data_IF_407401930349
#
_entry.id   IF_407401930349
#
_cell.length_a   1.000
_cell.length_b   1.000
_cell.length_c   1.000
_cell.angle_alpha   90.00
_cell.angle_beta   90.00
_cell.angle_gamma   90.00
#
_symmetry.space_group_name_H-M   'P 1'
#
loop_
_entity.id
_entity.type
_entity.pdbx_description
1 polymer ?
#
# COMPACT_ATOMS: atom_id res chain seq x y z
N UNK A 1 20.88 -2.34 9.92
CA UNK A 1 19.34 -2.87 9.53
C UNK A 1 18.62 -2.31 9.03
N UNK A 2 18.13 -2.43 8.19
CA UNK A 2 16.83 -1.61 7.06
C UNK A 2 15.79 -0.74 8.94
N UNK A 3 15.16 0.33 8.49
CA UNK A 3 14.48 0.63 9.22
C UNK A 3 13.28 0.15 8.83
N UNK A 4 12.00 -0.33 9.34
CA UNK A 4 10.57 -0.63 8.85
C UNK A 4 9.69 0.04 9.11
N UNK A 5 9.08 0.36 8.28
CA UNK A 5 7.79 1.21 8.52
C UNK A 5 6.56 0.45 8.08
N UNK A 6 5.67 0.65 9.00
CA UNK A 6 4.41 -0.34 8.83
C UNK A 6 2.74 0.83 8.68
N UNK A 7 2.38 1.00 7.70
CA UNK A 7 0.99 1.07 7.85
C UNK A 7 -0.51 1.08 8.88
N UNK A 8 -0.49 1.85 9.34
CA UNK A 8 -1.56 1.68 10.34
C UNK A 8 -3.23 2.45 9.78
N UNK A 9 -4.44 1.70 10.10
CA UNK A 9 -5.57 1.98 10.01
C UNK A 9 -5.91 3.60 11.18
N UNK A 10 -5.03 3.95 12.03
CA UNK A 10 -5.36 4.62 13.29
C UNK A 10 -4.30 6.07 13.22
N UNK A 11 -3.28 5.75 12.45
CA UNK A 11 -1.97 6.47 12.46
C UNK A 11 -1.99 7.63 11.38
N UNK A 12 -1.64 8.49 11.62
CA UNK A 12 -1.56 9.74 10.15
C UNK A 12 -0.53 9.07 9.66
N UNK A 13 -0.91 9.17 7.91
CA UNK A 13 -0.31 8.37 7.03
C UNK A 13 0.83 9.20 6.63
N UNK A 14 0.82 10.79 6.86
CA UNK A 14 1.49 11.71 5.96
C UNK A 14 3.07 11.84 7.06
N UNK A 15 2.86 11.18 8.06
CA UNK A 15 4.10 11.66 8.86
C UNK A 15 4.71 10.32 9.09
N UNK A 16 4.23 9.34 8.56
CA UNK A 16 5.11 8.22 8.40
C UNK A 16 5.39 7.87 7.40
N UNK A 17 5.10 8.71 6.32
CA UNK A 17 5.97 8.85 4.47
C UNK A 17 6.60 9.43 4.61
N UNK A 18 6.58 10.87 5.24
CA UNK A 18 7.41 11.97 5.67
C UNK A 18 9.11 11.29 5.82
N UNK A 19 8.82 10.43 6.95
CA UNK A 19 9.82 9.44 8.27
C UNK A 19 10.19 8.48 6.83
N UNK A 20 9.79 7.65 6.04
CA UNK A 20 10.28 6.73 5.53
C UNK A 20 11.25 7.70 4.48
N UNK A 21 10.81 8.33 3.41
CA UNK A 21 11.58 9.30 2.47
C UNK A 21 12.70 10.07 3.33
N UNK A 22 12.55 10.43 4.55
CA UNK A 22 13.97 10.36 5.22
C UNK A 22 14.89 9.42 5.19
N UNK A 23 14.26 8.30 6.07
CA UNK A 23 15.22 7.41 6.00
C UNK A 23 15.47 6.63 4.52
N UNK A 24 15.28 6.64 3.70
CA UNK A 24 14.92 5.76 2.36
C UNK A 24 16.07 6.28 1.90
N UNK A 25 16.57 7.63 1.62
CA UNK A 25 17.47 7.97 1.24
C UNK A 25 18.77 8.46 1.88
N UNK A 26 19.27 7.51 3.17
CA UNK A 26 20.08 7.16 3.86
C UNK A 26 21.02 6.11 3.11
N UNK A 27 22.35 5.99 3.82
CA UNK A 27 22.90 4.54 3.50
C UNK A 27 22.24 3.49 4.01
N UNK A 28 21.77 3.37 5.00
CA UNK A 28 20.83 2.79 5.83
C UNK A 28 19.62 1.99 5.25
N UNK A 29 19.37 2.77 4.49
CA UNK A 29 17.86 2.56 3.38
C UNK A 29 16.95 2.29 4.92
N UNK A 30 15.05 2.14 4.20
CA UNK A 30 14.31 1.62 4.95
C UNK A 30 13.32 0.70 3.97
N UNK A 31 12.51 0.13 4.51
CA UNK A 31 11.31 -0.84 4.16
C UNK A 31 10.14 -0.28 4.51
N UNK A 32 9.06 -0.12 3.59
CA UNK A 32 7.79 0.32 3.90
C UNK A 32 6.38 -0.83 3.66
N UNK A 33 5.96 -1.25 5.06
CA UNK A 33 4.52 -2.13 5.01
C UNK A 33 3.56 -1.46 4.56
N UNK A 34 2.95 -1.89 3.55
CA UNK A 34 1.82 -0.60 3.19
C UNK A 34 0.48 -1.97 2.67
N UNK A 35 -1.00 -1.87 2.90
CA UNK A 35 -1.97 -2.33 2.19
C UNK A 35 -2.38 -2.38 1.03
N UNK A 36 -2.70 -3.27 0.26
CA UNK A 36 -3.34 -2.36 -1.46
C UNK A 36 -4.45 -2.09 -0.94
N UNK A 37 -5.29 -0.95 -1.48
CA UNK A 37 -6.84 -0.29 -1.19
C UNK A 37 -6.65 0.44 0.26
N UNK A 38 -5.56 0.36 0.89
CA UNK A 38 -5.29 1.51 2.16
C UNK A 38 -4.18 2.94 1.56
N UNK A 39 -4.49 3.26 2.68
CA UNK A 39 -4.58 4.86 2.85
C UNK A 39 -3.03 5.72 1.87
N UNK A 40 -2.03 4.69 2.01
CA UNK A 40 -0.78 5.17 1.90
C UNK A 40 -0.95 4.06 0.37
N UNK A 41 -1.62 3.12 -0.09
CA UNK A 41 -1.30 2.27 -1.32
C UNK A 41 -1.83 3.09 -2.56
N UNK A 42 -2.42 3.86 -2.06
CA UNK A 42 -3.64 4.53 -3.56
C UNK A 42 -2.99 6.06 -3.81
N UNK A 43 -2.10 6.52 -4.83
CA UNK A 43 -1.69 7.99 -4.63
C UNK A 43 -0.18 8.00 -3.99
N UNK A 44 0.66 7.51 -3.67
CA UNK A 44 1.74 7.49 -3.73
C UNK A 44 2.58 7.31 -4.90
N UNK A 45 3.70 8.22 -4.75
CA UNK A 45 4.71 8.27 -6.10
C UNK A 45 6.20 7.26 -5.90
N UNK A 46 6.78 6.53 -5.70
CA UNK A 46 7.99 6.23 -5.58
C UNK A 46 9.23 6.97 -6.46
N UNK A 47 9.27 8.59 -6.77
CA UNK A 47 9.95 9.19 -7.48
C UNK A 47 11.25 8.97 -6.73
N UNK A 48 12.65 9.57 -7.42
CA UNK A 48 13.69 9.98 -6.84
C UNK A 48 14.24 9.21 -5.66
N UNK A 49 14.49 7.27 -6.40
CA UNK A 49 15.09 6.85 -5.76
C UNK A 49 14.04 6.20 -4.61
N UNK A 50 13.22 6.46 -3.86
CA UNK A 50 12.05 5.78 -3.12
C UNK A 50 11.64 4.42 -2.94
N UNK A 51 11.97 3.79 -4.27
CA UNK A 51 11.49 2.44 -4.85
C UNK A 51 12.40 1.82 -5.44
N UNK A 52 13.39 0.55 -5.09
CA UNK A 52 14.12 0.28 -5.84
C UNK A 52 13.53 -1.14 -5.87
N UNK A 53 12.17 -1.68 -5.09
CA UNK A 53 11.87 -3.05 -5.28
C UNK A 53 10.53 -3.08 -4.50
N UNK A 54 9.45 -3.52 -5.29
CA UNK A 54 8.19 -3.92 -4.54
C UNK A 54 7.95 -5.17 -4.67
N UNK A 55 7.69 -5.77 -3.10
CA UNK A 55 6.85 -6.73 -3.27
C UNK A 55 5.40 -7.16 -3.15
N UNK A 56 4.80 -8.09 -3.35
CA UNK A 56 3.45 -7.70 -3.74
C UNK A 56 3.14 -9.69 -2.70
N UNK A 57 2.49 -9.06 -1.79
CA UNK A 57 2.42 -10.59 -0.89
C UNK A 57 0.99 -11.01 -0.91
N UNK A 58 1.01 -12.42 -2.06
CA UNK A 58 -0.73 -12.90 -2.40
C UNK A 58 -0.91 -12.14 -3.85
N UNK A 59 -2.05 -12.20 -3.33
CA UNK A 59 -3.21 -11.09 -4.51
C UNK A 59 -3.89 -10.34 -4.27
N UNK A 60 -4.01 -8.86 -4.62
CA UNK A 60 -4.99 -8.18 -3.91
C UNK A 60 -6.37 -8.42 -4.32
N UNK A 61 -7.15 -9.57 -3.63
CA UNK A 61 -8.82 -9.49 -3.79
C UNK A 61 -9.38 -8.85 -3.12
N UNK A 62 -10.59 -8.15 -3.88
CA UNK A 62 -11.37 -7.39 -3.28
C UNK A 62 -12.18 -8.01 -2.46
N UNK A 63 -13.10 -7.93 -1.07
CA UNK A 63 -13.75 -8.54 0.01
C UNK A 63 -14.78 -9.34 -0.92
N UNK A 64 -14.99 -10.74 -0.81
CA UNK A 64 -16.15 -11.26 -1.44
C UNK A 64 -17.20 -11.40 -1.06
N UNK A 65 -17.51 -11.20 0.49
CA UNK A 65 -18.33 -10.17 1.25
C UNK A 65 -19.19 -9.12 0.90
N UNK A 66 -18.47 -8.33 -0.31
CA UNK A 66 -19.09 -7.11 -0.66
C UNK A 66 -20.15 -7.26 -1.16
N UNK A 67 -21.37 -6.47 -0.87
CA UNK A 67 -22.83 -7.08 -1.77
C UNK A 67 -22.57 -6.18 -2.59
N UNK A 68 -21.89 -4.63 -2.67
CA UNK A 68 -21.73 -4.14 -4.16
C UNK A 68 -20.82 -5.33 -5.19
N UNK A 69 -19.87 -5.65 -4.86
CA UNK A 69 -19.02 -6.67 -5.75
C UNK A 69 -19.89 -7.75 -6.38
N UNK A 70 -20.73 -8.26 -4.95
CA UNK A 70 -21.65 -9.51 -5.83
C UNK A 70 -22.94 -9.18 -6.56
N UNK A 71 -23.20 -7.91 -6.34
CA UNK A 71 -24.22 -7.71 -7.05
C UNK A 71 -23.69 -6.79 -8.68
N UNK A 72 -22.48 -6.43 -8.78
CA UNK A 72 -21.87 -6.20 -9.85
C UNK A 72 -21.23 -7.42 -10.44
N UNK A 73 -20.85 -8.53 -9.95
CA UNK A 73 -20.31 -9.62 -10.33
C UNK A 73 -22.11 -10.09 -11.17
N UNK A 74 -23.10 -10.24 -10.74
CA UNK A 74 -24.40 -10.63 -11.54
C UNK A 74 -24.70 -10.26 -12.42
N UNK A 75 -24.60 -8.76 -12.47
CA UNK A 75 -24.77 -7.98 -13.90
C UNK A 75 -23.89 -8.62 -14.72
N UNK A 76 -23.04 -8.40 -14.44
CA UNK A 76 -21.51 -8.70 -15.68
C UNK A 76 -22.04 -10.69 -16.13
N UNK A 77 -22.53 -11.58 -15.47
CA UNK A 77 -22.49 -12.91 -15.75
C UNK A 77 -23.86 -12.81 -16.59
N UNK A 78 -24.43 -12.23 -16.22
CA UNK A 78 -25.85 -12.67 -16.79
C UNK A 78 -26.17 -11.52 -18.05
N UNK A 79 -25.33 -10.87 -18.79
CA UNK A 79 -25.13 -10.17 -20.22
C UNK A 79 -24.18 -11.15 -20.61
#
# INVERSE_FOLDING_TARGET
MKTLFFESKRADSTTLWNDFVRKAQTPQGAMLCAVVGGKLSEGINFSDELGRCVIMIGLPYPNKNSVELNEKMKVIVLN
#
